data_IF_057559771781
#
_entry.id   IF_057559771781
#
_cell.length_a   1.000
_cell.length_b   1.000
_cell.length_c   1.000
_cell.angle_alpha   90.00
_cell.angle_beta   90.00
_cell.angle_gamma   90.00
#
_symmetry.space_group_name_H-M   'P 1'
#
loop_
_entity.id
_entity.type
_entity.pdbx_description
1 polymer ?
#
# COMPACT_ATOMS: atom_id res chain seq x y z
N UNK A 1 -6.49 15.51 -22.15
CA UNK A 1 -6.45 13.72 -21.43
C UNK A 1 -4.36 13.99 -21.57
N UNK A 2 -3.93 14.13 -20.72
CA UNK A 2 -2.39 13.54 -20.72
C UNK A 2 -2.24 12.48 -21.47
N UNK A 3 -1.56 12.30 -22.43
CA UNK A 3 -0.77 11.18 -22.77
C UNK A 3 -0.14 9.87 -21.72
N UNK A 4 -0.33 8.83 -21.70
CA UNK A 4 0.02 8.03 -20.51
C UNK A 4 1.67 7.78 -20.83
N UNK A 5 2.90 8.13 -20.07
CA UNK A 5 3.87 7.43 -20.28
C UNK A 5 4.29 6.10 -20.27
N UNK A 6 5.04 5.29 -21.05
CA UNK A 6 4.94 4.14 -20.93
C UNK A 6 6.27 3.90 -19.93
N UNK A 7 6.85 5.25 -19.72
CA UNK A 7 8.13 4.77 -18.83
C UNK A 7 8.15 5.64 -17.28
N UNK A 8 8.44 5.14 -16.71
CA UNK A 8 9.28 6.22 -15.51
C UNK A 8 9.95 7.16 -15.81
N UNK A 9 9.31 8.42 -15.06
CA UNK A 9 10.88 9.41 -15.56
C UNK A 9 11.15 9.86 -13.90
N UNK A 10 11.82 10.88 -13.67
CA UNK A 10 13.04 10.88 -12.31
C UNK A 10 11.75 11.23 -11.16
N UNK A 11 10.88 12.08 -11.41
CA UNK A 11 9.69 12.47 -10.58
C UNK A 11 8.80 11.29 -10.26
N UNK A 12 8.77 10.61 -11.25
CA UNK A 12 7.83 9.34 -10.72
C UNK A 12 8.67 8.15 -9.52
N UNK A 13 10.09 8.17 -9.99
CA UNK A 13 10.71 7.30 -9.04
C UNK A 13 11.01 8.04 -8.13
N UNK A 14 11.61 9.40 -7.56
CA UNK A 14 11.23 10.00 -6.33
C UNK A 14 10.18 10.00 -5.46
N UNK A 15 9.06 10.19 -6.01
CA UNK A 15 7.81 10.26 -5.42
C UNK A 15 7.46 9.01 -5.23
N UNK A 16 7.73 8.12 -5.80
CA UNK A 16 7.77 6.57 -5.22
C UNK A 16 8.58 6.11 -4.00
N UNK A 17 9.72 6.45 -4.20
CA UNK A 17 10.98 6.24 -2.86
C UNK A 17 9.92 6.83 -2.19
N UNK A 18 10.01 8.50 -1.82
CA UNK A 18 9.62 8.75 -1.10
C UNK A 18 7.81 8.21 -0.22
N UNK A 19 7.00 7.94 -0.94
CA UNK A 19 5.80 6.90 -0.63
C UNK A 19 6.32 5.84 -0.36
N UNK A 20 7.32 4.74 -0.20
CA UNK A 20 8.05 3.35 0.26
C UNK A 20 8.59 3.58 1.37
N UNK A 21 9.39 4.67 1.38
CA UNK A 21 9.88 5.08 2.81
C UNK A 21 8.95 5.50 4.01
N UNK A 22 7.54 6.22 3.50
CA UNK A 22 6.66 6.44 3.79
C UNK A 22 5.99 5.34 5.04
N UNK A 23 5.75 4.85 3.87
CA UNK A 23 4.94 3.08 4.25
C UNK A 23 5.55 2.34 4.84
N UNK A 24 7.33 1.87 5.08
CA UNK A 24 7.79 1.18 5.74
C UNK A 24 7.76 1.79 7.13
N UNK A 25 8.16 3.45 7.42
CA UNK A 25 7.84 3.94 8.63
C UNK A 25 6.17 3.84 9.24
N UNK A 26 5.03 4.15 8.16
CA UNK A 26 3.65 3.86 8.81
C UNK A 26 3.22 2.32 9.57
N UNK A 27 4.21 1.31 9.00
CA UNK A 27 3.72 0.06 9.05
C UNK A 27 4.33 -0.48 10.49
N UNK A 28 5.33 0.31 10.94
CA UNK A 28 6.09 0.43 12.31
C UNK A 28 4.98 1.02 13.71
N UNK A 29 4.68 2.54 13.43
CA UNK A 29 3.67 3.45 13.95
C UNK A 29 2.22 2.81 13.53
N UNK A 30 1.67 2.10 12.99
CA UNK A 30 0.53 1.26 13.09
C UNK A 30 0.80 0.33 14.36
N UNK A 31 1.64 -0.57 13.84
CA UNK A 31 1.79 -1.35 15.27
C UNK A 31 1.96 -0.79 16.31
N UNK A 32 2.92 -0.13 16.54
CA UNK A 32 3.25 0.63 17.76
C UNK A 32 1.43 1.17 18.83
N UNK A 33 1.08 1.98 17.83
CA UNK A 33 -0.30 2.19 18.18
C UNK A 33 -1.12 1.79 18.54
N UNK A 34 -1.35 0.24 17.79
CA UNK A 34 -2.31 -0.59 18.35
C UNK A 34 -2.21 -1.17 19.79
N UNK A 35 -0.81 -0.67 20.24
CA UNK A 35 -1.05 -0.93 22.02
C UNK A 35 -1.91 -0.01 22.85
N UNK A 36 -2.60 1.15 22.34
CA UNK A 36 -3.03 2.09 23.17
C UNK A 36 -4.24 2.35 22.19
N UNK A 37 -4.63 2.36 21.03
CA UNK A 37 -5.69 2.23 19.90
C UNK A 37 -6.04 0.98 19.63
N UNK A 38 -7.43 0.52 19.90
CA UNK A 38 -7.45 -0.52 19.13
C UNK A 38 -7.36 -1.02 17.27
N UNK A 39 -7.32 -1.79 16.71
CA UNK A 39 -7.36 -1.58 15.35
C UNK A 39 -8.06 -1.63 14.87
N UNK A 40 -9.35 -1.90 14.49
CA UNK A 40 -10.71 -1.12 13.63
C UNK A 40 -10.22 0.33 13.99
N UNK A 41 -10.79 0.37 15.24
CA UNK A 41 -10.95 1.94 15.68
C UNK A 41 -9.63 3.20 14.95
N UNK A 42 -8.71 2.56 15.21
CA UNK A 42 -7.15 3.25 14.75
C UNK A 42 -7.44 3.90 12.83
N UNK A 43 -7.72 2.67 12.73
CA UNK A 43 -8.44 2.37 11.24
C UNK A 43 -9.29 3.48 10.54
N UNK A 44 -10.67 3.39 11.62
CA UNK A 44 -11.75 4.57 11.45
C UNK A 44 -11.52 5.64 11.84
N UNK A 45 -10.43 6.14 12.84
CA UNK A 45 -9.99 7.66 12.97
C UNK A 45 -9.15 8.38 11.63
N UNK A 46 -8.07 7.32 11.29
CA UNK A 46 -7.36 7.31 10.32
C UNK A 46 -8.28 8.02 8.86
N UNK A 47 -9.34 7.47 8.52
CA UNK A 47 -9.32 6.96 7.38
C UNK A 47 -10.50 8.24 7.21
N UNK A 48 -11.40 8.23 8.04
CA UNK A 48 -11.91 9.29 8.42
C UNK A 48 -11.71 10.55 8.25
N UNK A 49 -10.39 10.72 9.38
CA UNK A 49 -9.32 12.15 8.91
C UNK A 49 -9.03 12.50 7.33
N UNK A 50 -8.56 11.43 6.84
CA UNK A 50 -8.15 11.27 5.29
C UNK A 50 -9.92 11.61 4.15
N UNK A 51 -10.69 11.05 4.78
CA UNK A 51 -11.55 11.20 3.99
C UNK A 51 -12.05 12.88 4.26
N UNK A 52 -12.18 13.34 5.22
CA UNK A 52 -12.41 14.86 5.57
C UNK A 52 -11.28 15.70 4.89
N UNK A 53 -10.11 15.61 4.86
CA UNK A 53 -8.99 16.02 4.10
C UNK A 53 -9.29 16.00 2.85
N UNK A 54 -9.24 15.06 1.81
CA UNK A 54 -8.92 14.80 0.47
C UNK A 54 -10.39 15.42 0.37
N UNK A 55 -11.83 15.81 0.83
CA UNK A 55 -12.87 16.64 0.68
C UNK A 55 -12.62 17.89 1.04
N UNK A 56 -12.17 18.14 1.60
CA UNK A 56 -11.63 19.88 1.95
C UNK A 56 -10.90 20.09 0.64
N UNK A 57 -9.88 19.24 0.24
CA UNK A 57 -8.88 19.32 -0.74
C UNK A 57 -9.97 19.77 -2.33
N UNK A 58 -10.78 18.42 -2.09
CA UNK A 58 -11.54 18.86 -3.52
C UNK A 58 -12.45 19.97 -3.77
N UNK A 59 -12.95 20.41 -2.64
CA UNK A 59 -13.56 21.70 -2.50
C UNK A 59 -12.73 22.92 -2.92
N UNK A 60 -11.40 22.86 -2.02
CA UNK A 60 -10.56 24.10 -2.66
C UNK A 60 -10.48 23.84 -4.50
N UNK A 61 -9.92 22.62 -4.60
CA UNK A 61 -9.52 22.15 -5.97
C UNK A 61 -10.78 22.73 -7.18
N UNK A 62 -11.82 22.78 -7.08
CA UNK A 62 -13.05 22.28 -7.81
C UNK A 62 -13.18 20.96 -8.28
N UNK A 63 -12.55 20.14 -7.66
CA UNK A 63 -13.00 19.08 -8.08
C UNK A 63 -14.17 18.26 -7.34
N UNK A 64 -15.09 17.42 -8.47
CA UNK A 64 -16.69 17.21 -8.83
C UNK A 64 -16.35 15.67 -8.13
N UNK A 65 -16.56 15.61 -7.48
CA UNK A 65 -16.45 14.60 -6.03
C UNK A 65 -17.80 13.01 -6.49
N UNK A 66 -19.30 14.01 -6.91
CA UNK A 66 -20.31 13.81 -7.07
C UNK A 66 -20.88 13.53 -8.80
N UNK A 67 -20.00 13.24 -9.44
CA UNK A 67 -20.70 13.99 -10.83
C UNK A 67 -20.91 12.34 -11.51
N UNK A 68 -21.74 12.09 -12.12
CA UNK A 68 -22.75 11.28 -12.91
C UNK A 68 -21.96 10.58 -13.88
N UNK A 69 -20.90 10.47 -13.87
CA UNK A 69 -19.82 10.05 -14.86
C UNK A 69 -19.73 8.44 -14.97
N UNK A 70 -20.87 7.39 -14.30
CA UNK A 70 -20.70 6.34 -14.45
C UNK A 70 -19.70 5.62 -13.78
N UNK A 71 -18.72 6.01 -13.04
CA UNK A 71 -17.43 5.39 -11.96
C UNK A 71 -18.09 4.66 -11.16
N UNK A 72 -19.52 5.39 -10.40
CA UNK A 72 -20.13 4.95 -9.44
C UNK A 72 -19.76 2.95 -8.49
N UNK A 73 -20.11 2.38 -9.80
CA UNK A 73 -20.62 1.08 -9.14
C UNK A 73 -18.61 0.50 -9.43
N UNK A 74 -18.01 0.73 -9.98
CA UNK A 74 -16.32 0.33 -10.44
C UNK A 74 -15.61 1.00 -8.69
N UNK A 75 -16.43 2.18 -8.20
CA UNK A 75 -15.58 2.63 -7.42
C UNK A 75 -15.80 2.56 -5.91
N UNK A 76 -17.36 2.01 -5.78
CA UNK A 76 -17.48 0.92 -4.89
C UNK A 76 -17.18 -0.08 -4.50
N UNK A 77 -17.13 -0.91 -6.12
CA UNK A 77 -15.57 -2.19 -5.67
C UNK A 77 -14.43 -2.07 -5.56
N UNK A 78 -13.64 -0.75 -6.06
CA UNK A 78 -12.10 -0.64 -5.72
C UNK A 78 -12.72 0.02 -4.11
N UNK A 79 -13.20 0.19 -3.47
CA UNK A 79 -13.20 1.01 -2.36
C UNK A 79 -13.58 -0.12 -1.56
N UNK A 80 -14.54 -1.37 -1.62
CA UNK A 80 -14.73 -2.04 -0.45
C UNK A 80 -13.77 -3.21 -1.35
N UNK A 81 -12.64 -3.17 -2.19
CA UNK A 81 -11.50 -4.29 -1.93
C UNK A 81 -10.30 -3.64 -1.17
N UNK A 82 -10.42 -1.91 -1.29
CA UNK A 82 -9.69 -1.76 -0.55
C UNK A 82 -9.56 -1.57 1.19
N UNK A 83 -10.69 -1.44 1.45
CA UNK A 83 -11.30 -1.63 2.77
C UNK A 83 -11.54 -2.77 3.34
N UNK A 84 -11.48 -3.73 2.74
CA UNK A 84 -10.85 -5.63 2.93
C UNK A 84 -9.54 -5.26 2.95
N UNK A 85 -8.88 -5.10 2.15
CA UNK A 85 -7.41 -5.18 2.03
C UNK A 85 -6.81 -4.75 3.71
N UNK A 86 -7.36 -3.51 4.14
CA UNK A 86 -6.94 -3.08 5.15
C UNK A 86 -7.23 -3.62 6.33
N UNK A 87 -8.57 -4.41 6.44
CA UNK A 87 -9.22 -4.88 7.79
C UNK A 87 -8.26 -6.39 7.39
N UNK A 88 -7.94 -6.68 6.45
CA UNK A 88 -6.83 -8.12 6.89
C UNK A 88 -5.39 -7.46 7.24
N UNK A 89 -5.10 -6.08 6.88
CA UNK A 89 -3.90 -6.15 7.32
C UNK A 89 -3.69 -5.32 8.88
N UNK A 90 -4.80 -5.14 9.15
CA UNK A 90 -4.87 -4.36 10.79
C UNK A 90 -5.23 -5.89 11.77
N UNK A 91 -5.84 -6.69 11.57
CA UNK A 91 -6.30 -7.82 11.95
C UNK A 91 -5.24 -8.64 11.55
N UNK A 92 -4.60 -8.81 10.76
CA UNK A 92 -2.93 -9.48 10.35
C UNK A 92 -1.96 -9.40 11.69
N UNK A 93 -2.09 -7.68 11.46
CA UNK A 93 -1.14 -7.27 12.27
C UNK A 93 -1.38 -7.83 14.50
N UNK A 94 -2.73 -8.00 14.41
CA UNK A 94 -2.58 -8.89 15.85
C UNK A 94 -2.04 -10.24 15.63
N UNK A 95 -2.00 -10.63 14.80
CA UNK A 95 -1.75 -12.43 15.13
C UNK A 95 -0.31 -12.38 14.40
N UNK A 96 0.73 -11.31 13.59
CA UNK A 96 1.98 -11.59 13.14
C UNK A 96 2.96 -10.43 13.68
N UNK A 97 4.05 -10.55 13.06
CA UNK A 97 4.80 -9.37 13.23
C UNK A 97 5.21 -8.29 11.85
N UNK A 98 5.01 -7.51 12.47
CA UNK A 98 4.90 -6.05 11.21
C UNK A 98 5.63 -7.07 10.03
N UNK A 99 6.79 -6.94 9.98
CA UNK A 99 8.20 -7.42 8.98
C UNK A 99 7.36 -8.70 8.07
N UNK A 100 6.41 -9.82 9.03
CA UNK A 100 6.21 -11.30 8.17
C UNK A 100 5.48 -10.59 7.87
N UNK A 101 4.05 -9.99 8.45
CA UNK A 101 2.91 -9.76 7.55
C UNK A 101 3.57 -8.84 6.11
N UNK A 102 4.48 -8.10 6.12
CA UNK A 102 4.43 -6.94 5.17
C UNK A 102 5.23 -7.92 3.78
N UNK A 103 5.56 -8.77 4.12
CA UNK A 103 6.23 -10.17 3.46
C UNK A 103 5.34 -10.39 2.24
N UNK A 104 3.98 -10.76 3.30
CA UNK A 104 2.88 -11.10 2.77
C UNK A 104 1.91 -10.25 2.03
N UNK A 105 2.15 -9.05 2.07
CA UNK A 105 1.25 -7.78 1.58
C UNK A 105 1.92 -7.34 0.50
N UNK A 106 3.43 -7.38 0.49
CA UNK A 106 3.58 -7.27 -1.28
C UNK A 106 4.18 -8.14 -1.72
N UNK A 107 3.57 -9.23 -1.79
CA UNK A 107 2.96 -10.58 -2.77
C UNK A 107 2.17 -9.22 -3.71
N UNK A 108 1.80 -8.02 -4.00
CA UNK A 108 0.61 -7.42 -4.21
C UNK A 108 1.46 -6.97 -6.00
N UNK A 109 2.61 -6.84 -6.27
CA UNK A 109 2.98 -6.66 -7.48
C UNK A 109 2.87 -8.03 -8.57
N UNK A 110 3.36 -9.17 -7.74
CA UNK A 110 2.15 -10.31 -8.42
C UNK A 110 1.82 -10.54 -8.99
N UNK A 111 0.34 -10.36 -8.60
CA UNK A 111 -1.39 -10.66 -8.68
C UNK A 111 -1.11 -9.10 -9.10
N UNK A 112 -1.13 -8.08 -10.00
CA UNK A 112 -0.58 -7.06 -10.61
C UNK A 112 -0.23 -7.43 -11.73
N UNK A 113 1.08 -7.96 -11.84
CA UNK A 113 1.57 -8.19 -13.04
C UNK A 113 0.83 -9.59 -13.89
N UNK A 114 0.00 -10.39 -12.84
CA UNK A 114 -0.50 -11.60 -13.20
C UNK A 114 -1.76 -11.27 -14.39
N UNK A 115 -2.68 -10.29 -13.07
CA UNK A 115 -4.14 -10.06 -13.44
C UNK A 115 -4.20 -9.33 -14.73
N UNK A 116 -3.35 -7.83 -14.50
CA UNK A 116 -3.61 -6.60 -15.16
C UNK A 116 -3.69 -7.08 -16.75
N UNK A 117 -2.82 -7.43 -17.27
CA UNK A 117 -2.46 -7.68 -18.54
C UNK A 117 -3.55 -8.78 -19.39
N UNK A 118 -4.37 -9.22 -18.23
CA UNK A 118 -5.90 -9.70 -18.85
C UNK A 118 -6.42 -9.15 -19.38
N UNK A 119 -6.92 -7.48 -19.21
CA UNK A 119 -7.70 -6.53 -19.36
C UNK A 119 -6.47 -5.46 -19.98
N UNK A 120 -5.56 -5.21 -19.90
CA UNK A 120 -4.46 -4.57 -20.58
C UNK A 120 -3.19 -4.72 -21.03
N UNK A 121 -3.37 -5.67 -22.26
CA UNK A 121 -1.88 -6.29 -22.79
C UNK A 121 -0.64 -5.60 -23.01
N UNK A 122 -1.24 -4.31 -22.83
CA UNK A 122 0.31 -3.31 -22.95
C UNK A 122 0.94 -3.52 -21.65
N UNK A 123 0.37 -4.11 -20.59
CA UNK A 123 1.03 -3.99 -19.19
C UNK A 123 1.80 -5.45 -18.90
N UNK A 124 1.63 -6.35 -20.40
CA UNK A 124 2.60 -8.00 -20.09
C UNK A 124 3.73 -6.99 -19.80
N UNK A 125 4.13 -8.39 -18.53
CA UNK A 125 5.95 -8.40 -18.51
C UNK A 125 6.17 -9.63 -19.34
N UNK A 126 7.54 -9.18 -19.50
CA UNK A 126 8.50 -10.06 -20.66
C UNK A 126 9.54 -10.96 -19.57
N UNK A 127 9.52 -11.80 -20.03
CA UNK A 127 10.88 -12.45 -19.31
C UNK A 127 11.83 -12.06 -18.11
N UNK A 128 12.51 -10.93 -19.27
CA UNK A 128 13.73 -10.18 -18.17
C UNK A 128 12.93 -9.74 -17.15
N UNK A 129 11.99 -9.26 -17.31
CA UNK A 129 11.05 -8.55 -16.46
C UNK A 129 10.20 -9.03 -14.78
N UNK A 130 10.04 -10.49 -15.74
CA UNK A 130 9.73 -11.90 -14.61
C UNK A 130 10.46 -11.91 -13.44
N UNK A 131 12.38 -11.94 -13.87
CA UNK A 131 13.47 -12.39 -13.08
C UNK A 131 13.22 -10.86 -12.60
N UNK A 132 13.12 -9.92 -12.74
CA UNK A 132 13.72 -8.66 -11.89
C UNK A 132 12.71 -8.80 -10.69
N UNK A 133 11.25 -9.01 -11.02
CA UNK A 133 9.94 -9.05 -9.98
C UNK A 133 10.41 -10.14 -8.71
N UNK A 134 10.80 -11.23 -9.62
CA UNK A 134 11.38 -12.49 -8.77
C UNK A 134 12.39 -12.34 -7.60
N UNK A 135 13.64 -11.75 -9.32
CA UNK A 135 14.44 -11.49 -7.94
C UNK A 135 14.18 -10.55 -6.59
N UNK A 136 14.10 -9.23 -7.03
CA UNK A 136 13.79 -8.34 -5.80
C UNK A 136 12.16 -9.03 -4.93
N UNK A 137 11.60 -9.96 -5.14
CA UNK A 137 10.66 -10.31 -3.95
C UNK A 137 12.06 -11.30 -3.21
N UNK A 138 12.73 -11.86 -4.34
CA UNK A 138 13.33 -13.41 -3.21
C UNK A 138 14.32 -12.16 -2.18
N UNK A 139 14.77 -11.63 -2.57
CA UNK A 139 15.90 -9.83 -1.51
C UNK A 139 15.43 -9.80 -0.56
N UNK A 140 13.79 -9.40 -0.85
CA UNK A 140 13.18 -8.88 0.60
C UNK A 140 12.88 -10.15 1.52
N UNK A 141 12.28 -11.34 0.93
CA UNK A 141 12.11 -12.51 2.03
C UNK A 141 13.96 -12.76 2.55
N UNK A 142 14.77 -12.96 1.70
CA UNK A 142 15.80 -13.32 2.13
C UNK A 142 16.44 -12.38 3.41
N UNK A 143 16.05 -10.87 3.52
CA UNK A 143 16.57 -10.11 4.56
C UNK A 143 15.44 -10.34 5.23
N UNK A 144 14.81 -10.86 5.53
CA UNK A 144 13.33 -10.73 6.46
C UNK A 144 14.00 -12.18 7.00
N UNK A 145 14.78 -12.90 6.31
CA UNK A 145 14.60 -14.25 6.79
C UNK A 145 14.68 -14.92 8.33
N UNK A 146 15.55 -13.84 9.04
CA UNK A 146 16.36 -13.71 10.43
C UNK A 146 14.59 -13.80 11.46
N UNK A 147 14.07 -13.08 11.16
CA UNK A 147 12.53 -12.92 11.63
C UNK A 147 11.53 -14.04 11.28
N UNK A 148 11.83 -14.67 10.08
CA UNK A 148 10.59 -15.33 10.18
C UNK A 148 11.56 -16.61 11.29
N UNK A 149 12.66 -16.84 11.40
CA UNK A 149 12.74 -18.31 12.03
C UNK A 149 13.31 -18.02 13.44
N UNK A 150 13.05 -17.10 13.94
CA UNK A 150 13.59 -16.69 15.54
C UNK A 150 11.87 -16.70 16.47
N UNK A 151 10.54 -16.18 14.82
CA UNK A 151 9.37 -16.36 15.75
C UNK A 151 8.75 -17.77 15.83
N UNK A 152 8.65 -18.50 17.26
CA UNK A 152 8.38 -19.45 17.33
C UNK A 152 6.41 -19.80 17.67
N UNK A 153 5.87 -18.50 17.40
CA UNK A 153 4.20 -18.14 17.66
C UNK A 153 4.04 -18.57 16.05
N UNK A 154 2.75 -19.31 16.19
CA UNK A 154 1.71 -19.97 15.31
C UNK A 154 1.39 -18.64 14.26
N UNK A 155 1.70 -18.37 13.51
CA UNK A 155 1.12 -17.01 12.84
C UNK A 155 0.49 -16.80 11.59
N UNK A 156 0.21 -18.44 11.10
CA UNK A 156 -0.42 -18.46 9.61
C UNK A 156 -1.66 -17.77 9.80
N UNK A 157 -2.71 -17.78 10.68
CA UNK A 157 -3.66 -16.57 10.98
C UNK A 157 -3.44 -15.27 10.40
N UNK A 158 -2.18 -14.67 10.80
CA UNK A 158 -1.29 -13.77 10.35
C UNK A 158 -1.06 -13.55 8.95
N UNK A 159 0.03 -14.15 8.27
CA UNK A 159 0.37 -14.89 6.91
C UNK A 159 -0.61 -14.97 6.17
N UNK A 160 -1.63 -15.40 6.17
CA UNK A 160 -3.07 -15.61 5.27
C UNK A 160 -3.83 -14.03 5.11
N UNK A 161 -4.07 -13.56 6.28
CA UNK A 161 -4.85 -12.03 6.01
C UNK A 161 -3.33 -11.15 5.41
N UNK A 162 -2.29 -11.31 5.12
CA UNK A 162 -1.06 -10.74 4.59
C UNK A 162 -1.07 -11.09 3.53
N UNK A 163 -1.29 -12.32 2.97
CA UNK A 163 -1.43 -13.11 1.19
C UNK A 163 -2.73 -12.04 0.74
N UNK A 164 -3.82 -12.47 2.14
CA UNK A 164 -5.19 -11.88 1.36
C UNK A 164 -5.47 -10.49 0.83
N UNK A 165 -4.61 -9.84 1.51
CA UNK A 165 -4.58 -8.32 1.89
C UNK A 165 -3.37 -7.85 0.46
N UNK A 166 -2.64 -8.81 0.14
CA UNK A 166 -1.76 -8.32 -0.87
C UNK A 166 -2.62 -8.57 -2.31
N UNK A 167 -3.17 -9.90 -2.34
CA UNK A 167 -4.21 -10.13 -3.50
C UNK A 167 -5.28 -9.03 -3.95
N UNK A 168 -6.03 -8.51 -2.41
CA UNK A 168 -7.04 -7.72 -2.53
C UNK A 168 -6.55 -6.02 -3.07
N UNK A 169 -4.87 -5.99 -2.74
CA UNK A 169 -4.79 -4.85 -3.74
C UNK A 169 -4.20 -5.11 -5.05
N UNK A 170 -3.67 -6.41 -5.07
CA UNK A 170 -3.90 -6.40 -6.99
C UNK A 170 -5.11 -5.89 -7.80
N UNK A 171 -6.26 -6.98 -6.90
CA UNK A 171 -7.52 -7.10 -7.49
C UNK A 171 -7.76 -5.40 -7.50
N UNK A 172 -7.75 -4.71 -6.55
CA UNK A 172 -7.94 -3.36 -6.50
C UNK A 172 -7.22 -2.68 -7.86
N UNK A 173 -6.17 -2.83 -8.06
CA UNK A 173 -5.31 -2.40 -9.13
C UNK A 173 -6.21 -2.62 -10.19
N UNK A 174 -6.60 -3.94 -10.48
CA UNK A 174 -7.20 -4.36 -11.67
C UNK A 174 -8.45 -3.84 -12.25
N UNK A 175 -9.22 -3.87 -11.19
CA UNK A 175 -10.63 -2.82 -10.59
C UNK A 175 -10.37 -1.29 -11.32
N UNK A 176 -9.42 -0.83 -10.92
CA UNK A 176 -8.66 0.73 -11.57
C UNK A 176 -8.74 0.90 -13.22
N UNK A 177 -7.96 -0.31 -12.96
CA UNK A 177 -6.50 -0.52 -14.60
C UNK A 177 -7.91 -0.64 -15.84
N UNK A 178 -8.69 -2.26 -15.20
CA UNK A 178 -10.00 -2.45 -16.43
C UNK A 178 -11.54 -1.81 -16.27
N UNK A 179 -11.57 -0.65 -15.77
CA UNK A 179 -12.73 0.00 -15.64
C UNK A 179 -12.99 1.62 -16.04
N UNK A 180 -13.41 2.15 -16.50
CA UNK A 180 -13.74 3.37 -16.61
C UNK A 180 -13.33 4.53 -14.91
N UNK A 181 -12.73 3.97 -14.07
CA UNK A 181 -11.71 4.69 -13.03
C UNK A 181 -10.81 4.91 -13.85
N UNK A 182 -10.04 4.47 -14.24
CA UNK A 182 -8.58 5.02 -15.10
C UNK A 182 -9.01 6.83 -15.42
N UNK A 183 -9.93 6.98 -16.11
CA UNK A 183 -10.34 7.97 -16.54
C UNK A 183 -10.70 9.34 -15.66
N UNK A 184 -11.38 9.20 -14.16
CA UNK A 184 -11.95 10.01 -13.68
C UNK A 184 -9.99 10.33 -12.68
N UNK A 185 -10.93 11.43 -12.25
CA UNK A 185 -9.44 12.08 -11.24
C UNK A 185 -8.88 11.22 -10.26
N UNK A 186 -7.70 11.30 -9.95
CA UNK A 186 -7.06 10.26 -8.70
C UNK A 186 -7.66 10.81 -7.40
N UNK A 187 -7.98 11.82 -7.38
CA UNK A 187 -9.19 12.64 -6.12
C UNK A 187 -10.07 11.77 -6.19
N UNK A 188 -11.49 11.74 -7.16
CA UNK A 188 -12.51 11.24 -6.94
C UNK A 188 -12.14 9.52 -6.81
N UNK A 189 -11.20 9.09 -7.37
CA UNK A 189 -10.42 7.56 -7.36
C UNK A 189 -10.31 6.98 -5.95
N UNK A 190 -9.45 8.18 -5.00
CA UNK A 190 -8.98 7.95 -3.71
C UNK A 190 -10.52 8.02 -2.96
N UNK A 191 -11.33 8.94 -3.67
CA UNK A 191 -12.33 9.26 -2.30
C UNK A 191 -13.36 8.10 -2.27
N UNK A 192 -13.53 7.26 -3.39
CA UNK A 192 -14.33 5.96 -3.13
C UNK A 192 -13.93 5.04 -2.46
N UNK A 193 -12.27 4.44 -2.55
CA UNK A 193 -11.90 3.98 -1.61
C UNK A 193 -11.93 4.67 0.26
N UNK A 194 -11.30 5.32 0.25
CA UNK A 194 -11.29 6.44 1.44
C UNK A 194 -12.83 6.33 2.41
N UNK A 195 -13.63 6.69 1.14
CA UNK A 195 -15.54 6.74 1.65
C UNK A 195 -15.60 5.60 1.88
N UNK A 196 -15.40 4.46 1.01
CA UNK A 196 -16.19 3.21 1.77
C UNK A 196 -15.74 2.69 2.68
N UNK A 197 -14.05 3.03 2.89
CA UNK A 197 -13.22 2.44 4.18
C UNK A 197 -13.75 3.47 5.36
N UNK A 198 -14.07 4.49 5.91
CA UNK A 198 -14.59 5.43 6.22
C UNK A 198 -15.86 4.96 7.24
N UNK A 199 -16.96 4.49 6.30
CA UNK A 199 -17.79 3.67 6.85
C UNK A 199 -18.06 2.62 7.09
N UNK A 200 -17.24 1.63 7.04
CA UNK A 200 -17.25 0.02 6.90
C UNK A 200 -15.97 -0.01 8.35
N UNK A 201 -14.95 0.32 8.41
CA UNK A 201 -14.33 0.48 9.73
C UNK A 201 -14.92 0.76 10.82
N UNK A 202 -15.69 1.08 11.06
CA UNK A 202 -16.33 2.03 12.10
C UNK A 202 -17.41 0.60 12.77
N UNK A 203 -18.21 0.39 11.88
CA UNK A 203 -19.22 -0.93 11.99
C UNK A 203 -18.32 -2.18 12.00
N UNK A 204 -16.65 -2.06 11.38
CA UNK A 204 -16.20 -3.21 12.18
C UNK A 204 -15.83 -3.19 13.23
N UNK A 205 -15.44 -2.19 14.07
CA UNK A 205 -15.04 -2.22 14.82
C UNK A 205 -15.68 -2.29 15.93
N UNK A 206 -17.18 -1.74 16.27
CA UNK A 206 -18.41 -1.89 17.06
C UNK A 206 -18.63 -3.66 16.75
N UNK A 207 -18.55 -4.51 15.63
CA UNK A 207 -18.88 -5.69 15.38
C UNK A 207 -17.59 -6.85 15.97
N UNK A 208 -16.95 -5.98 16.25
CA UNK A 208 -15.29 -6.67 16.65
C UNK A 208 -15.32 -6.53 18.25
N UNK A 209 -16.10 -5.59 18.87
CA UNK A 209 -16.42 -5.48 20.12
C UNK A 209 -15.35 -4.34 20.85
N UNK A 210 -14.74 -3.55 20.19
CA UNK A 210 -13.72 -2.81 20.18
C UNK A 210 -13.62 -1.73 21.16
N UNK A 211 -13.67 -1.36 22.37
CA UNK A 211 -13.65 -0.36 22.69
C UNK A 211 -12.95 0.82 22.41
N UNK A 212 -13.80 2.18 22.06
CA UNK A 212 -13.74 3.32 21.38
C UNK A 212 -12.69 4.55 22.60
N UNK A 213 -11.54 4.58 22.32
CA UNK A 213 -11.02 5.14 23.23
C UNK A 213 -10.84 6.44 22.40
N UNK A 214 -10.90 7.36 23.59
CA UNK A 214 -10.47 9.15 23.09
C UNK A 214 -9.60 9.63 23.81
N UNK A 215 -9.02 8.93 24.79
CA UNK A 215 -7.75 9.78 25.45
C UNK A 215 -6.42 8.77 25.13
N UNK A 216 -5.79 9.81 24.07
CA UNK A 216 -4.59 9.55 23.23
C UNK A 216 -3.41 9.80 23.90
N UNK A 217 -2.21 9.08 24.17
CA UNK A 217 -0.95 9.95 24.20
C UNK A 217 -0.48 10.92 23.32
N UNK A 218 0.91 11.42 23.33
CA UNK A 218 1.26 12.63 22.64
C UNK A 218 1.80 11.39 21.32
N UNK A 219 2.13 10.42 21.77
CA UNK A 219 2.43 9.70 20.42
C UNK A 219 1.66 8.88 19.97
N UNK A 220 0.18 8.43 20.73
CA UNK A 220 -0.54 8.32 19.78
C UNK A 220 -1.31 9.24 18.83
N UNK A 221 -1.40 10.70 19.35
CA UNK A 221 -2.27 11.61 18.15
C UNK A 221 -1.02 11.89 17.12
N UNK A 222 0.38 12.08 17.64
CA UNK A 222 1.38 12.11 16.19
C UNK A 222 1.50 11.04 14.99
N UNK A 223 0.98 9.72 15.69
CA UNK A 223 1.32 8.56 14.89
C UNK A 223 0.23 8.92 13.81
N UNK A 224 -1.39 8.81 14.44
CA UNK A 224 -2.20 8.67 14.08
C UNK A 224 -2.57 10.33 12.82
N UNK A 225 -2.13 11.31 13.58
CA UNK A 225 -1.48 12.55 12.04
C UNK A 225 -0.90 12.14 10.87
N UNK A 226 0.63 11.51 11.22
CA UNK A 226 1.52 11.24 10.17
C UNK A 226 0.22 10.03 9.60
N UNK A 227 -0.14 8.92 9.87
CA UNK A 227 -0.79 7.93 9.20
C UNK A 227 -2.14 8.75 7.93
N UNK A 228 -2.54 9.16 8.80
CA UNK A 228 -3.63 10.52 8.36
C UNK A 228 -3.53 10.90 7.22
N UNK A 229 -2.61 12.31 7.56
CA UNK A 229 -2.19 13.16 6.83
C UNK A 229 -1.12 12.67 5.61
N UNK A 230 -0.13 12.31 6.09
CA UNK A 230 1.20 11.77 5.09
C UNK A 230 0.68 10.30 4.60
N UNK A 231 0.41 9.64 5.25
CA UNK A 231 0.14 8.22 4.71
C UNK A 231 -1.09 7.87 4.00
N UNK A 232 -2.49 8.42 4.49
CA UNK A 232 -3.59 7.87 3.84
C UNK A 232 -4.17 9.39 3.26
N UNK A 233 -4.18 10.05 2.93
CA UNK A 233 -3.88 11.26 2.21
C UNK A 233 -3.58 11.39 0.80
N UNK A 234 -2.10 11.93 1.66
CA UNK A 234 -1.15 12.40 0.54
C UNK A 234 0.09 11.80 -0.23
N UNK A 235 -0.10 10.29 0.70
CA UNK A 235 0.59 9.26 -0.15
C UNK A 235 -0.25 8.69 -1.14
N UNK A 236 -1.92 8.66 -0.84
CA UNK A 236 -2.10 7.36 -1.62
C UNK A 236 -2.76 8.23 -2.63
N UNK A 237 -3.03 9.33 -2.57
CA UNK A 237 -3.22 10.27 -3.53
C UNK A 237 -2.09 10.94 -4.97
N UNK A 238 -0.96 10.34 -3.88
CA UNK A 238 -0.08 10.49 -5.34
C UNK A 238 0.01 9.18 -6.09
N UNK A 239 -0.31 8.05 -5.46
CA UNK A 239 -0.46 6.88 -5.91
C UNK A 239 -1.50 6.60 -6.80
N UNK A 240 -2.37 7.29 -6.35
CA UNK A 240 -3.61 7.22 -7.55
C UNK A 240 -3.56 8.01 -8.61
N UNK A 241 -2.48 9.19 -8.60
CA UNK A 241 -2.13 10.00 -9.65
C UNK A 241 -1.31 9.30 -10.70
N UNK A 242 -0.11 8.51 -9.60
CA UNK A 242 0.73 7.60 -10.50
C UNK A 242 0.18 6.64 -11.44
N UNK A 243 -1.18 5.68 -11.11
CA UNK A 243 -1.43 4.89 -11.46
C UNK A 243 -2.86 5.07 -12.75
N UNK A 244 -2.81 6.57 -12.62
CA UNK A 244 -3.52 7.18 -13.62
C UNK A 244 -2.46 7.59 -15.31
N UNK A 245 -1.26 7.74 -14.77
CA UNK A 245 -0.13 8.14 -15.54
C UNK A 245 1.04 7.13 -16.37
N UNK A 246 1.13 5.99 -15.33
CA UNK A 246 1.70 5.27 -15.21
C UNK A 246 1.79 3.61 -15.56
N UNK A 247 2.57 2.96 -16.29
CA UNK A 247 2.34 1.59 -16.12
C UNK A 247 2.39 0.86 -14.59
N UNK A 248 0.99 0.17 -14.28
CA UNK A 248 0.87 0.03 -13.14
C UNK A 248 1.59 -1.24 -12.90
N UNK A 249 2.13 -2.09 -13.37
CA UNK A 249 3.22 -3.40 -13.37
C UNK A 249 4.82 -3.02 -13.19
N UNK A 250 5.10 -1.38 -13.31
CA UNK A 250 5.93 -0.98 -13.19
C UNK A 250 6.02 -0.10 -11.86
N UNK A 251 5.30 0.31 -11.21
CA UNK A 251 4.97 1.32 -10.40
C UNK A 251 5.13 0.80 -9.38
N UNK A 252 4.03 -0.79 -9.32
CA UNK A 252 4.13 -1.77 -8.24
C UNK A 252 5.52 -2.49 -8.17
N UNK A 253 6.32 -2.47 -8.93
CA UNK A 253 7.51 -3.13 -7.96
C UNK A 253 8.25 -2.36 -7.28
N UNK A 254 8.29 -1.31 -7.30
CA UNK A 254 8.60 -0.12 -6.22
C UNK A 254 8.48 -0.60 -4.67
N UNK A 255 7.12 -1.02 -4.55
CA UNK A 255 6.51 -1.43 -2.97
C UNK A 255 7.13 -2.18 -2.66
N UNK A 256 8.10 -3.13 -2.89
CA UNK A 256 9.23 -3.72 -2.25
C UNK A 256 10.24 -3.22 -1.64
N UNK A 257 10.30 -2.19 -1.68
CA UNK A 257 11.50 -1.07 -1.01
C UNK A 257 10.62 -0.95 0.51
N UNK A 258 9.88 -0.85 0.60
CA UNK A 258 8.63 -0.70 1.81
C UNK A 258 9.15 -1.54 2.71
N UNK A 259 9.24 -2.84 2.59
CA UNK A 259 9.78 -3.63 3.91
C UNK A 259 11.22 -3.66 4.20
N UNK A 260 12.07 -2.68 3.46
CA UNK A 260 13.52 -2.69 3.73
C UNK A 260 13.53 -1.70 4.33
N UNK A 261 12.65 -0.19 3.54
CA UNK A 261 12.92 0.55 4.63
C UNK A 261 12.38 0.39 6.26
N UNK A 262 10.94 -0.64 6.46
CA UNK A 262 10.51 -1.05 7.51
C UNK A 262 11.85 -1.49 8.30
N UNK A 263 12.87 -2.06 8.10
CA UNK A 263 13.65 -3.03 8.67
C UNK A 263 14.85 -1.78 8.96
N UNK A 264 15.07 -0.87 7.76
CA UNK A 264 15.95 0.34 8.30
C UNK A 264 15.23 1.27 9.58
N UNK A 265 13.89 1.46 9.58
CA UNK A 265 13.47 2.46 10.85
C UNK A 265 13.79 1.15 12.15
N UNK A 266 13.23 -0.20 11.71
CA UNK A 266 13.59 -0.85 13.31
C UNK A 266 15.36 -0.36 13.75
N UNK A 267 16.09 -0.30 12.71
CA UNK A 267 17.36 -0.35 13.20
C UNK A 267 17.37 1.18 13.61
N UNK A 268 17.16 2.23 12.91
CA UNK A 268 17.63 3.49 13.59
C UNK A 268 16.46 3.57 14.59
N UNK A 269 15.39 2.99 14.55
CA UNK A 269 14.56 3.53 16.61
C UNK A 269 14.20 2.44 17.44
N UNK A 270 15.10 1.41 16.71
CA UNK A 270 14.88 -0.10 17.85
C UNK A 270 16.55 -0.15 18.22
N UNK A 271 17.61 0.63 17.61
CA UNK A 271 19.13 0.35 17.57
C UNK A 271 19.41 -1.46 17.14
N UNK A 272 18.84 -1.63 16.40
CA UNK A 272 18.77 -2.89 16.01
C UNK A 272 20.11 -3.04 14.76
N UNK A 273 20.84 -3.90 14.54
CA UNK A 273 22.14 -3.99 13.55
C UNK A 273 21.48 -4.53 12.35
N UNK A 274 22.09 -3.25 11.55
CA UNK A 274 21.96 -3.04 10.12
C UNK A 274 22.99 -4.60 9.55
N UNK A 275 22.27 -5.77 9.54
CA UNK A 275 22.64 -6.53 8.67
C UNK A 275 23.39 -6.33 7.16
N UNK A 276 24.48 -7.01 6.91
CA UNK A 276 24.52 -7.29 5.41
C UNK A 276 23.73 -7.94 4.40
N UNK A 277 22.90 -8.50 4.76
CA UNK A 277 21.47 -8.99 4.32
C UNK A 277 20.50 -7.79 3.72
N UNK A 278 20.65 -6.98 4.67
CA UNK A 278 20.00 -5.48 4.49
C UNK A 278 20.58 -5.20 3.24
N UNK A 279 21.80 -4.51 2.81
CA UNK A 279 22.84 -4.07 1.96
C UNK A 279 22.13 -5.11 0.72
N UNK A 280 22.46 -5.99 0.91
CA UNK A 280 22.23 -6.61 -0.70
C UNK A 280 20.80 -7.37 -0.85
N UNK A 281 20.10 -6.63 0.33
CA UNK A 281 18.55 -6.53 -0.33
C UNK A 281 18.40 -5.57 -0.76
N UNK A 282 18.81 -4.75 -0.78
CA UNK A 282 18.57 -3.08 -1.06
C UNK A 282 18.82 -3.02 -2.61
N UNK A 283 19.98 -3.71 -3.24
CA UNK A 283 21.07 -3.71 -3.84
C UNK A 283 20.14 -4.50 -5.28
N UNK A 284 19.78 -5.56 -4.28
CA UNK A 284 18.69 -6.82 -5.58
C UNK A 284 17.58 -6.17 -5.72
N UNK A 285 16.77 -5.30 -5.14
CA UNK A 285 15.91 -5.04 -5.36
C UNK A 285 15.81 -3.67 -6.32
N UNK A 286 16.69 -2.42 -5.85
CA UNK A 286 17.10 -2.01 -6.84
C UNK A 286 17.51 -2.25 -8.21
N UNK A 287 18.01 -3.07 -8.24
CA UNK A 287 18.54 -3.97 -9.98
C UNK A 287 17.30 -4.20 -10.24
N UNK A 288 16.06 -5.21 -10.05
CA UNK A 288 15.12 -5.28 -9.77
C UNK A 288 14.22 -4.18 -10.66
N UNK A 289 13.97 -3.53 -9.73
CA UNK A 289 13.46 -2.09 -10.25
C UNK A 289 13.79 -1.95 -11.75
N UNK A 290 15.23 -1.23 -11.87
CA UNK A 290 15.90 -1.13 -13.15
C UNK A 290 15.57 -2.32 -13.83
N UNK A 291 15.71 -3.52 -14.00
CA UNK A 291 15.30 -4.28 -15.03
C UNK A 291 13.57 -4.53 -15.68
N UNK A 292 13.22 -4.14 -14.41
CA UNK A 292 11.86 -3.60 -14.48
C UNK A 292 10.71 -2.70 -15.93
N UNK A 293 12.11 -1.35 -15.51
CA UNK A 293 11.99 -0.11 -16.24
C UNK A 293 12.61 0.08 -17.17
N UNK A 294 13.73 -0.77 -17.77
CA UNK A 294 14.50 -0.82 -18.89
C UNK A 294 13.25 -1.00 -19.86
N UNK A 295 14.24 0.11 -21.08
CA UNK A 295 13.41 0.45 -22.22
C UNK A 295 12.87 -0.80 -23.08
N UNK A 296 12.84 -1.62 -23.68
CA UNK A 296 12.78 -2.74 -24.52
C UNK A 296 14.39 -2.12 -25.48
N UNK A 297 15.12 -3.00 -25.96
CA UNK A 297 15.73 -3.16 -27.06
C UNK A 297 15.23 -3.17 -28.43
N UNK A 298 15.11 -2.14 -28.91
CA UNK A 298 14.55 -2.01 -30.25
C UNK A 298 14.65 -3.14 -31.40
#
# INVERSE_FOLDING_TARGET
MTSRKSHLDLFAVSLLLVCCLFWGLQQVLIKATIAEVPPMFQASLRLWGATALLWLWCLWRGVALFSGDGSLKAGLLAGGLFAAEFACIYLGLQHTTASRLTVFLYTSPFWVALLVPLWVTSEKLRGLQWVGLLAAFAAVVFALWEGFTQDHTPTLRGDILGLAAGMLWGLTTVVIRASSLVRISPEKLLFYQLAVSALSFPMLSVALGEAWVWQFSAFAITSLVLQTVVGAFASYLAWMWMLGRYPATKISVFVFLTPLFALLFGALWLKESVTPGLLVALATVAAGIVLMNRKPAG
#
